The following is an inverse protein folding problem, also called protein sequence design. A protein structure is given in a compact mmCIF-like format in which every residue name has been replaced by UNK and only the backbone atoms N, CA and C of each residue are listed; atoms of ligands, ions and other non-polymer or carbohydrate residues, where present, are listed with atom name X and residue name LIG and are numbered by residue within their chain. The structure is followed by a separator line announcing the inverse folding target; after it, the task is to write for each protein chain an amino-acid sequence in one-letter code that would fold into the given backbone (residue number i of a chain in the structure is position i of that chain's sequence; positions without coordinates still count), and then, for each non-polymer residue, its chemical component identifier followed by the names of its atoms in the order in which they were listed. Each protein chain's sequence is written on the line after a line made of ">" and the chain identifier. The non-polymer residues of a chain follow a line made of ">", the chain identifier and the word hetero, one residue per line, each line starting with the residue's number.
data_IF_058615082629
#
_entry.id   IF_058615082629
#
_cell.length_a   1.000
_cell.length_b   1.000
_cell.length_c   1.000
_cell.angle_alpha   90.00
_cell.angle_beta   90.00
_cell.angle_gamma   90.00
#
_symmetry.space_group_name_H-M   'P 1'
#
loop_
_entity.id
_entity.type
_entity.pdbx_description
1 polymer ?
#
# COMPACT_ATOMS: atom_id res chain seq x y z
N UNK A 1 1.89 24.78 26.36
CA UNK A 1 1.39 24.50 25.48
C UNK A 1 0.29 23.41 25.48
N UNK A 2 1.34 22.22 25.38
CA UNK A 2 0.41 21.40 25.28
C UNK A 2 -1.01 21.08 26.00
N UNK A 3 -0.89 20.95 27.91
CA UNK A 3 -1.66 21.08 28.44
C UNK A 3 -3.04 22.01 28.06
N UNK A 4 -2.48 22.86 27.30
CA UNK A 4 -3.61 23.96 26.96
C UNK A 4 -4.26 23.69 25.85
N UNK A 5 -3.94 22.23 24.82
CA UNK A 5 -4.15 22.02 23.79
C UNK A 5 -3.86 22.83 22.19
N UNK A 6 -2.38 23.34 22.55
CA UNK A 6 -1.35 23.17 21.44
C UNK A 6 -0.06 22.55 20.74
N UNK A 7 0.53 22.65 19.86
CA UNK A 7 1.53 22.04 19.99
C UNK A 7 2.06 23.18 19.02
N UNK A 8 3.30 23.47 19.39
CA UNK A 8 4.45 24.77 19.17
C UNK A 8 5.37 23.73 17.87
N UNK A 9 5.87 24.15 16.95
CA UNK A 9 6.68 24.29 15.75
C UNK A 9 8.52 24.12 16.29
N UNK A 10 8.92 24.70 17.69
CA UNK A 10 9.94 24.30 17.86
C UNK A 10 9.66 24.24 19.76
N UNK A 11 10.97 23.52 20.20
CA UNK A 11 11.06 22.78 21.13
C UNK A 11 11.58 23.83 22.29
N UNK A 12 12.33 24.79 21.57
CA UNK A 12 13.21 25.87 22.73
C UNK A 12 12.54 27.07 22.01
N UNK A 13 12.02 27.48 21.48
CA UNK A 13 11.43 28.50 20.88
C UNK A 13 10.17 28.75 19.90
N UNK A 14 9.23 28.34 20.52
CA UNK A 14 8.16 28.40 20.02
C UNK A 14 7.21 29.54 19.89
N UNK A 15 7.60 29.75 18.47
CA UNK A 15 6.75 31.73 17.78
C UNK A 15 5.80 31.43 17.20
N UNK A 16 5.67 30.25 17.06
CA UNK A 16 4.31 29.62 16.12
C UNK A 16 3.64 28.15 16.77
N UNK A 17 2.56 28.02 17.01
CA UNK A 17 1.91 27.37 17.62
C UNK A 17 0.39 26.42 17.06
N UNK A 18 0.19 25.43 16.58
CA UNK A 18 -1.23 24.96 15.91
C UNK A 18 -2.02 24.58 17.35
N UNK A 19 -3.17 24.80 17.04
CA UNK A 19 -4.43 23.87 17.76
C UNK A 19 -3.99 22.05 17.73
N UNK A 20 -4.92 21.41 18.62
CA UNK A 20 -4.83 20.00 18.62
C UNK A 20 -5.96 19.71 17.84
N UNK A 21 -6.92 20.64 17.99
CA UNK A 21 -8.23 20.61 17.26
C UNK A 21 -8.14 21.23 16.22
N UNK A 22 -7.30 22.01 15.75
CA UNK A 22 -7.24 22.23 14.09
C UNK A 22 -6.34 20.88 12.91
N UNK A 23 -5.08 20.05 14.13
CA UNK A 23 -4.24 19.12 13.56
C UNK A 23 -5.76 18.41 13.55
N UNK A 24 -6.32 18.05 14.47
CA UNK A 24 -7.09 16.66 14.36
C UNK A 24 -8.46 17.02 13.37
N UNK A 25 -8.79 17.99 12.79
CA UNK A 25 -9.93 18.46 11.58
C UNK A 25 -9.04 18.21 10.32
N UNK A 26 -7.83 18.64 10.24
CA UNK A 26 -6.65 18.76 8.79
C UNK A 26 -6.56 17.07 8.89
N UNK A 27 -6.53 16.54 9.84
CA UNK A 27 -6.39 14.96 9.75
C UNK A 27 -7.58 14.38 9.37
N UNK A 28 -9.23 14.81 10.05
CA UNK A 28 -9.89 13.97 9.62
C UNK A 28 -10.19 14.33 7.87
N UNK A 29 -9.82 15.78 7.23
CA UNK A 29 -10.07 16.13 6.44
C UNK A 29 -9.12 15.44 5.24
N UNK A 30 -7.76 14.82 5.67
CA UNK A 30 -6.63 14.16 4.64
C UNK A 30 -7.59 12.89 4.39
N UNK A 31 -8.43 12.43 5.58
CA UNK A 31 -9.50 11.07 5.28
C UNK A 31 -10.62 11.45 3.93
N UNK A 32 -10.99 11.93 3.89
CA UNK A 32 -12.31 12.75 3.61
C UNK A 32 -12.50 12.90 2.12
N UNK A 33 -11.09 13.96 1.91
CA UNK A 33 -10.49 14.31 0.69
C UNK A 33 -8.36 14.47 0.67
N UNK A 34 -8.62 13.17 0.19
CA UNK A 34 -6.79 12.99 0.00
C UNK A 34 -6.32 14.42 -1.16
N UNK A 35 -7.21 14.81 -1.82
CA UNK A 35 -6.40 16.05 -2.55
C UNK A 35 -6.39 17.41 -1.84
N UNK A 36 -7.10 17.36 -0.51
CA UNK A 36 -6.96 18.48 0.12
C UNK A 36 -5.51 18.67 0.92
N UNK A 37 -4.77 19.70 -0.09
CA UNK A 37 -3.22 19.39 0.86
C UNK A 37 -2.91 20.71 1.76
N UNK A 38 -1.75 19.81 2.51
CA UNK A 38 -1.32 21.04 4.02
C UNK A 38 -1.26 22.66 3.09
N UNK A 39 -0.20 22.44 2.73
CA UNK A 39 -0.63 23.48 1.48
C UNK A 39 -1.82 24.72 1.83
N UNK A 40 -3.01 24.44 0.95
CA UNK A 40 -4.46 24.45 0.89
C UNK A 40 -4.49 24.96 2.57
N UNK A 41 -4.45 24.14 3.52
CA UNK A 41 -4.76 24.00 4.56
C UNK A 41 -3.66 25.05 5.52
N UNK A 42 -2.43 25.42 5.06
CA UNK A 42 -2.08 26.67 5.44
C UNK A 42 -2.27 27.66 5.36
N UNK A 43 -2.56 27.48 3.89
CA UNK A 43 -2.99 29.02 3.18
C UNK A 43 -4.66 29.51 3.86
N UNK A 44 -5.17 28.29 3.84
CA UNK A 44 -7.06 28.78 4.57
C UNK A 44 -6.49 29.37 6.44
N UNK A 45 -5.89 28.68 6.81
CA UNK A 45 -5.26 29.30 8.29
C UNK A 45 -4.73 30.31 7.96
N UNK A 46 -4.03 30.80 7.22
CA UNK A 46 -3.63 32.12 6.51
C UNK A 46 -4.53 33.05 6.65
N UNK A 47 -5.65 33.09 5.84
CA UNK A 47 -6.47 33.82 5.16
C UNK A 47 -7.55 33.86 6.45
N UNK A 48 -7.62 33.01 7.44
CA UNK A 48 -8.79 32.98 8.45
C UNK A 48 -7.89 33.70 9.58
N UNK A 49 -6.64 34.17 9.56
CA UNK A 49 -5.96 34.88 10.82
C UNK A 49 -5.64 36.67 10.16
N UNK A 50 -5.94 36.96 8.63
CA UNK A 50 -5.90 37.74 7.67
C UNK A 50 -4.52 38.21 7.56
N UNK A 51 -3.90 37.13 7.54
CA UNK A 51 -2.20 37.38 7.39
C UNK A 51 -1.61 36.98 6.05
N UNK A 52 -0.83 37.71 4.88
CA UNK A 52 -0.42 36.89 4.49
C UNK A 52 0.67 35.72 4.18
N UNK A 53 0.47 34.39 3.39
CA UNK A 53 1.23 33.21 3.19
C UNK A 53 2.39 33.66 3.78
N UNK A 54 3.33 32.68 4.04
CA UNK A 54 4.67 32.95 3.94
C UNK A 54 5.06 31.25 4.03
N UNK A 55 6.43 31.26 3.27
CA UNK A 55 6.31 29.51 3.10
C UNK A 55 7.27 29.08 4.75
N UNK A 56 7.80 29.82 5.58
CA UNK A 56 8.01 29.17 6.60
C UNK A 56 7.02 28.61 7.75
N UNK A 57 5.70 28.93 7.15
CA UNK A 57 4.14 28.87 8.15
C UNK A 57 3.88 27.43 7.26
N UNK A 58 4.20 27.04 6.08
CA UNK A 58 4.17 25.95 5.68
C UNK A 58 5.07 24.58 6.35
N UNK A 59 6.07 25.10 6.38
CA UNK A 59 7.21 23.78 7.03
C UNK A 59 6.90 23.85 8.61
N UNK A 60 6.10 24.97 9.28
CA UNK A 60 6.15 25.04 10.86
C UNK A 60 4.56 23.82 10.20
N UNK A 61 3.90 24.38 9.89
CA UNK A 61 2.48 23.08 10.14
C UNK A 61 3.01 21.92 9.64
N UNK A 62 4.00 21.38 8.88
CA UNK A 62 4.01 19.93 8.56
C UNK A 62 4.57 19.63 9.45
N UNK A 63 5.66 20.34 9.83
CA UNK A 63 6.65 19.93 11.40
C UNK A 63 5.43 19.33 12.53
N UNK A 64 4.81 20.30 12.63
CA UNK A 64 3.51 20.31 13.95
C UNK A 64 2.70 19.40 13.10
N UNK A 65 2.11 18.98 12.13
CA UNK A 65 1.65 17.97 11.59
C UNK A 65 1.99 16.44 12.08
N UNK A 66 3.49 16.45 11.95
CA UNK A 66 4.12 15.40 11.55
C UNK A 66 3.87 14.93 13.39
N UNK A 67 4.46 15.75 13.96
CA UNK A 67 4.80 15.09 15.35
C UNK A 67 3.51 15.11 16.02
N UNK A 68 2.31 15.43 15.44
CA UNK A 68 0.85 15.50 15.84
C UNK A 68 0.27 13.91 15.58
N UNK A 69 0.65 13.51 14.55
CA UNK A 69 0.55 12.36 13.66
C UNK A 69 1.33 11.18 14.89
N UNK A 70 2.35 11.56 15.09
CA UNK A 70 3.30 11.02 15.87
C UNK A 70 3.15 10.42 16.94
N UNK A 71 2.54 11.71 18.36
CA UNK A 71 1.57 11.23 19.46
C UNK A 71 0.50 10.57 19.40
N UNK A 72 -0.21 10.88 18.51
CA UNK A 72 -1.16 9.61 17.94
C UNK A 72 -1.56 8.65 18.19
N UNK A 73 -0.18 8.38 17.14
CA UNK A 73 0.66 6.65 16.66
C UNK A 73 0.83 6.12 18.09
N UNK A 74 1.73 6.84 19.28
CA UNK A 74 2.11 6.78 19.95
C UNK A 74 1.01 5.96 21.14
N UNK A 75 -0.07 6.93 21.08
CA UNK A 75 -1.20 7.05 22.26
C UNK A 75 -1.92 5.65 21.77
N UNK A 76 -2.18 5.66 20.28
CA UNK A 76 -3.04 4.17 19.60
C UNK A 76 -2.01 3.09 20.12
N UNK A 77 -1.26 2.83 20.42
CA UNK A 77 0.02 1.91 20.46
C UNK A 77 0.17 1.59 21.85
N UNK A 78 0.16 2.41 22.79
CA UNK A 78 -0.30 2.72 24.48
C UNK A 78 -1.80 1.57 24.64
N UNK A 79 -2.59 2.17 24.04
CA UNK A 79 -3.92 1.88 23.80
C UNK A 79 -4.03 0.88 23.39
N UNK A 80 -3.62 0.11 22.71
CA UNK A 80 -3.53 -1.41 22.45
C UNK A 80 -2.84 -2.60 23.09
N UNK A 81 -1.34 -1.98 23.59
CA UNK A 81 -0.71 -2.68 24.98
C UNK A 81 -2.32 -2.83 25.97
N UNK A 82 -2.49 -1.60 26.37
CA UNK A 82 -3.59 -2.10 27.78
C UNK A 82 -4.68 -2.75 27.39
N UNK A 83 -5.21 -3.01 25.81
CA UNK A 83 -6.19 -3.60 25.76
C UNK A 83 -5.93 -5.17 25.27
N UNK A 84 -4.32 -5.42 25.26
CA UNK A 84 -3.85 -6.90 25.26
C UNK A 84 -4.04 -6.97 23.71
N UNK A 85 -3.56 -6.31 22.55
CA UNK A 85 -4.33 -6.37 21.54
C UNK A 85 -2.71 -5.74 20.57
N UNK A 86 -1.62 -6.09 21.07
CA UNK A 86 -0.69 -5.67 20.64
C UNK A 86 0.03 -6.68 19.46
N UNK A 87 -0.22 -8.26 19.86
CA UNK A 87 0.49 -8.75 18.74
C UNK A 87 -0.18 -8.24 17.62
N UNK A 88 1.51 -8.94 16.56
CA UNK A 88 1.47 -8.67 15.27
C UNK A 88 0.14 -9.17 14.44
N UNK A 89 -0.42 -10.22 14.82
CA UNK A 89 -1.66 -10.49 13.79
C UNK A 89 -3.10 -10.65 14.23
N UNK A 90 -3.06 -9.52 15.92
CA UNK A 90 -4.06 -9.37 16.54
C UNK A 90 -5.15 -8.51 15.38
N UNK A 91 -4.57 -7.61 15.09
CA UNK A 91 -5.41 -7.14 14.34
C UNK A 91 -6.15 -8.04 12.80
N UNK A 92 -5.07 -8.50 12.19
CA UNK A 92 -5.29 -9.53 11.20
C UNK A 92 -7.02 -11.04 11.53
N UNK A 93 -6.84 -11.17 12.85
CA UNK A 93 -7.54 -11.87 13.37
C UNK A 93 -9.03 -11.46 13.78
N UNK A 94 -8.84 -10.00 13.91
CA UNK A 94 -9.96 -9.57 14.68
C UNK A 94 -10.50 -8.35 14.21
N UNK A 95 -10.15 -8.05 12.84
CA UNK A 95 -10.30 -6.56 11.66
C UNK A 95 -11.98 -6.59 10.89
N UNK A 96 -12.07 -7.75 10.59
CA UNK A 96 -13.37 -8.19 10.30
C UNK A 96 -13.71 -9.13 11.29
N UNK A 97 -15.09 -8.91 12.18
CA UNK A 97 -15.71 -9.30 12.99
C UNK A 97 -16.67 -10.76 11.97
N UNK A 98 -16.82 -10.48 10.95
CA UNK A 98 -17.99 -10.94 10.44
C UNK A 98 -17.14 -12.34 9.54
N UNK A 99 -15.74 -11.75 9.85
CA UNK A 99 -14.81 -13.46 9.18
C UNK A 99 -14.11 -13.94 10.18
N UNK A 100 -14.07 -13.31 11.32
CA UNK A 100 -13.59 -13.85 12.11
C UNK A 100 -14.14 -14.25 14.00
N UNK A 101 -15.40 -13.24 14.05
CA UNK A 101 -16.07 -14.12 15.22
C UNK A 101 -16.90 -14.89 14.79
N UNK A 102 -16.34 -16.27 15.77
CA UNK A 102 -17.38 -17.69 15.62
C UNK A 102 -18.27 -17.64 17.06
N UNK A 103 -19.90 -17.76 16.30
CA UNK A 103 -20.71 -17.52 17.44
C UNK A 103 -21.06 -19.21 17.72
N UNK A 104 -21.26 -19.23 19.03
CA UNK A 104 -21.14 -20.78 19.29
C UNK A 104 -22.55 -21.10 19.00
N UNK A 105 -22.46 -22.36 18.52
CA UNK A 105 -23.43 -23.36 17.40
C UNK A 105 -23.32 -22.73 15.90
N UNK A 106 -22.19 -22.65 15.43
CA UNK A 106 -22.45 -22.02 14.20
C UNK A 106 -21.56 -23.54 13.20
N UNK A 107 -22.43 -23.89 12.16
CA UNK A 107 -21.90 -24.85 11.52
C UNK A 107 -20.89 -24.68 10.98
N UNK A 108 -20.34 -25.73 10.83
CA UNK A 108 -18.36 -25.57 10.37
C UNK A 108 -18.81 -25.21 8.40
N UNK A 109 -18.41 -24.90 8.07
CA UNK A 109 -18.27 -24.05 6.52
C UNK A 109 -17.01 -24.98 5.82
N UNK A 110 -17.72 -25.14 4.88
CA UNK A 110 -16.44 -25.63 4.18
C UNK A 110 -15.45 -24.55 3.74
N UNK A 111 -15.43 -23.66 4.09
CA UNK A 111 -14.48 -22.31 3.76
C UNK A 111 -14.82 -21.18 4.39
N UNK A 112 -14.04 -21.23 5.57
CA UNK A 112 -14.30 -20.21 6.87
C UNK A 112 -14.24 -18.78 6.16
N UNK A 113 -13.69 -18.22 5.25
CA UNK A 113 -13.81 -17.34 4.66
C UNK A 113 -13.24 -17.28 3.48
N UNK A 114 -13.47 -15.81 2.94
CA UNK A 114 -12.84 -15.34 1.15
C UNK A 114 -12.36 -14.21 1.54
N UNK A 115 -11.01 -14.17 0.80
CA UNK A 115 -10.38 -13.58 0.23
C UNK A 115 -10.58 -12.81 -1.04
N UNK A 116 -10.22 -11.43 -1.11
CA UNK A 116 -10.34 -10.95 -2.52
C UNK A 116 -8.59 -10.39 -2.75
N UNK A 117 -7.72 -10.66 -3.70
CA UNK A 117 -6.82 -10.18 -4.27
C UNK A 117 -6.61 -9.25 -5.04
N UNK A 118 -6.25 -7.57 -5.19
CA UNK A 118 -5.70 -7.26 -6.06
C UNK A 118 -5.07 -6.41 -5.96
N UNK A 119 -4.02 -6.30 -7.23
CA UNK A 119 -2.54 -5.44 -7.77
C UNK A 119 -2.90 -3.95 -8.31
N UNK A 120 -2.91 -2.99 -7.52
CA UNK A 120 -3.02 -1.74 -8.18
C UNK A 120 -1.30 -1.22 -9.02
N UNK A 121 -1.54 -1.30 -10.43
CA UNK A 121 -0.52 -1.39 -11.47
C UNK A 121 0.21 -0.09 -11.37
N UNK A 122 -0.64 1.09 -11.04
CA UNK A 122 -0.38 2.59 -11.29
C UNK A 122 0.28 3.15 -10.38
N UNK A 123 0.54 2.85 -9.46
CA UNK A 123 1.78 3.38 -8.22
C UNK A 123 3.61 3.19 -9.09
N UNK A 124 4.02 3.52 -9.49
CA UNK A 124 5.08 3.04 -9.84
C UNK A 124 6.35 3.87 -9.55
N UNK A 125 7.06 3.63 -8.39
CA UNK A 125 8.69 3.95 -8.35
C UNK A 125 9.80 3.46 -9.34
N UNK A 126 10.50 4.71 -9.84
CA UNK A 126 11.81 4.59 -10.52
C UNK A 126 12.99 3.74 -10.12
N UNK A 127 13.04 2.97 -10.70
CA UNK A 127 14.60 2.81 -10.26
C UNK A 127 15.88 3.43 -10.43
N UNK A 128 16.11 3.90 -9.05
CA UNK A 128 17.47 5.24 -8.98
C UNK A 128 18.65 5.00 -10.27
N UNK A 129 18.93 3.51 -10.39
CA UNK A 129 19.99 3.30 -10.87
C UNK A 129 19.79 3.51 -12.66
N UNK A 130 18.36 3.97 -13.40
CA UNK A 130 18.02 4.52 -14.67
C UNK A 130 18.94 5.69 -15.08
N UNK A 131 19.02 6.46 -13.19
CA UNK A 131 19.04 7.87 -13.56
C UNK A 131 20.68 7.90 -13.32
N UNK A 132 21.56 7.35 -12.96
CA UNK A 132 22.94 6.85 -12.10
C UNK A 132 23.06 7.96 -11.18
N UNK A 133 21.88 8.23 -10.72
CA UNK A 133 21.87 8.75 -8.73
C UNK A 133 21.53 7.52 -8.21
N UNK A 134 22.11 7.93 -6.89
CA UNK A 134 22.35 7.34 -5.53
C UNK A 134 21.09 7.78 -4.91
N UNK A 135 20.81 6.28 -4.83
CA UNK A 135 19.58 5.89 -4.04
C UNK A 135 19.27 6.40 -2.85
N UNK A 136 18.29 7.22 -2.63
CA UNK A 136 18.11 8.06 -1.64
C UNK A 136 17.80 7.16 -0.56
N UNK A 137 18.37 6.98 0.85
CA UNK A 137 17.95 6.14 1.85
C UNK A 137 16.77 7.04 2.34
N UNK A 138 15.53 5.73 1.95
CA UNK A 138 14.42 5.99 2.72
C UNK A 138 14.44 5.10 4.15
N UNK A 139 14.37 5.80 5.05
CA UNK A 139 14.47 5.08 6.44
C UNK A 139 12.75 5.17 6.72
N UNK A 140 11.94 5.30 6.32
CA UNK A 140 10.49 5.31 6.61
C UNK A 140 10.25 3.82 6.22
N UNK A 141 9.73 3.38 7.88
CA UNK A 141 8.91 1.84 7.64
C UNK A 141 8.01 1.90 7.76
N UNK A 142 6.50 1.39 7.37
CA UNK A 142 5.16 1.32 7.60
C UNK A 142 4.85 1.12 9.23
N UNK A 143 3.96 1.97 9.55
CA UNK A 143 3.67 1.90 11.13
C UNK A 143 2.61 1.10 11.56
N UNK A 144 2.28 0.62 10.14
CA UNK A 144 0.99 -0.69 10.23
C UNK A 144 1.42 -2.08 9.55
N UNK A 145 0.35 -2.73 10.53
CA UNK A 145 0.51 -4.12 10.21
C UNK A 145 -0.10 -4.71 9.18
N UNK A 146 -0.76 -3.74 8.26
CA UNK A 146 -1.01 -4.20 6.55
C UNK A 146 -0.11 -4.45 6.17
N UNK A 147 0.74 -3.48 6.39
CA UNK A 147 2.30 -3.86 4.62
C UNK A 147 3.31 -4.75 5.83
N UNK A 148 3.41 -5.77 4.69
CA UNK A 148 3.98 -7.35 4.57
C UNK A 148 5.29 -6.11 4.70
N UNK A 149 6.65 -6.38 5.00
CA UNK A 149 8.41 -6.42 4.88
C UNK A 149 9.17 -7.10 3.26
N UNK A 150 9.18 -6.28 2.69
CA UNK A 150 9.93 -7.12 1.39
C UNK A 150 10.84 -8.57 1.92
N UNK A 151 11.19 -8.52 2.83
CA UNK A 151 12.08 -9.63 3.43
C UNK A 151 11.16 -10.93 3.38
N UNK A 152 10.10 -10.05 4.25
CA UNK A 152 8.88 -11.59 4.26
C UNK A 152 8.19 -11.87 3.11
N UNK A 153 8.07 -10.65 1.77
CA UNK A 153 7.58 -11.22 0.64
C UNK A 153 8.75 -12.55 -0.48
N UNK A 154 10.07 -11.83 -0.04
CA UNK A 154 11.03 -12.75 -0.62
C UNK A 154 11.18 -14.10 -0.49
N UNK A 155 10.85 -14.68 0.71
CA UNK A 155 10.60 -15.99 1.20
C UNK A 155 9.49 -16.87 -0.08
N UNK A 156 8.96 -16.29 -0.68
CA UNK A 156 8.09 -17.06 -1.46
C UNK A 156 8.24 -16.90 -3.28
N UNK A 157 9.60 -15.91 -3.01
CA UNK A 157 10.28 -15.52 -4.34
C UNK A 157 10.28 -16.97 -5.81
N UNK A 158 10.31 -18.17 -4.96
CA UNK A 158 11.12 -19.53 -5.87
C UNK A 158 9.94 -19.92 -5.58
N UNK A 159 8.86 -19.91 -4.90
CA UNK A 159 7.91 -21.09 -4.47
C UNK A 159 6.99 -21.49 -5.85
N UNK A 160 6.58 -20.51 -6.67
CA UNK A 160 5.60 -21.16 -8.29
C UNK A 160 6.77 -21.84 -8.70
N UNK A 161 8.43 -21.58 -8.92
CA UNK A 161 9.02 -21.93 -10.07
C UNK A 161 9.21 -24.02 -9.21
N UNK A 162 9.38 -23.51 -8.07
CA UNK A 162 9.68 -25.29 -7.17
C UNK A 162 8.33 -25.87 -7.47
N UNK A 163 7.25 -25.58 -7.43
CA UNK A 163 5.70 -26.33 -8.08
C UNK A 163 5.79 -26.87 -9.02
N UNK A 164 6.51 -26.23 -9.74
CA UNK A 164 6.10 -25.97 -11.61
C UNK A 164 7.19 -27.59 -12.05
N UNK A 165 8.43 -27.30 -11.03
CA UNK A 165 9.48 -28.57 -11.15
C UNK A 165 8.87 -29.81 -10.85
N UNK A 166 8.34 -29.24 -9.41
CA UNK A 166 7.68 -30.96 -8.99
C UNK A 166 6.20 -31.70 -9.63
N UNK A 167 5.61 -30.88 -10.63
CA UNK A 167 4.62 -31.29 -11.56
C UNK A 167 5.09 -32.41 -12.70
N UNK A 168 6.27 -32.83 -12.70
CA UNK A 168 6.23 -33.67 -13.93
C UNK A 168 6.41 -35.34 -14.03
N UNK A 169 6.23 -35.37 -12.98
CA UNK A 169 6.14 -36.48 -12.68
C UNK A 169 4.29 -37.41 -12.13
N UNK A 170 3.31 -37.03 -12.88
CA UNK A 170 2.46 -37.83 -13.07
C UNK A 170 1.26 -37.93 -13.97
N UNK A 171 0.85 -38.55 -14.84
CA UNK A 171 -0.76 -38.31 -15.85
C UNK A 171 -1.78 -37.99 -15.99
N UNK A 172 -1.35 -36.92 -17.34
CA UNK A 172 -2.41 -37.15 -17.65
C UNK A 172 -4.01 -36.86 -18.37
N UNK A 173 -4.29 -35.47 -17.40
CA UNK A 173 -5.57 -35.07 -18.48
C UNK A 173 -5.71 -33.45 -17.50
N UNK A 174 -5.25 -32.43 -17.83
CA UNK A 174 -5.20 -31.51 -17.42
C UNK A 174 -4.82 -30.56 -18.64
N UNK A 175 -5.61 -29.53 -19.15
CA UNK A 175 -5.54 -28.74 -20.62
C UNK A 175 -3.95 -27.78 -20.05
N UNK A 176 -3.03 -27.77 -20.66
CA UNK A 176 -1.61 -26.79 -20.71
C UNK A 176 -1.99 -25.51 -21.39
N UNK A 177 -2.47 -24.97 -20.83
CA UNK A 177 -1.95 -23.24 -20.73
C UNK A 177 -0.58 -23.25 -21.07
N UNK A 178 -0.33 -23.33 -21.81
CA UNK A 178 1.16 -23.43 -22.73
C UNK A 178 1.27 -22.12 -22.66
N UNK A 179 2.33 -21.38 -21.82
CA UNK A 179 2.60 -19.99 -21.97
C UNK A 179 4.54 -19.50 -22.42
N UNK A 180 4.29 -20.77 -24.00
CA UNK A 180 5.53 -20.80 -24.23
C UNK A 180 4.75 -20.09 -25.90
N UNK A 181 5.51 -18.50 -26.46
CA UNK A 181 5.24 -18.08 -27.49
C UNK A 181 6.24 -18.61 -28.65
N UNK A 182 6.32 -19.59 -28.61
CA UNK A 182 7.04 -20.19 -30.04
C UNK A 182 6.93 -19.71 -31.04
N UNK A 183 7.99 -18.76 -32.54
CA UNK A 183 7.84 -17.71 -32.97
C UNK A 183 6.96 -19.00 -34.34
N UNK A 184 5.85 -18.71 -35.04
CA UNK A 184 5.83 -19.22 -36.24
C UNK A 184 5.95 -18.66 -37.02
N UNK A 185 5.73 -19.08 -38.29
CA UNK A 185 6.67 -18.43 -39.89
C UNK A 185 4.73 -17.95 -40.34
N UNK A 186 5.07 -16.73 -41.28
CA UNK A 186 3.42 -16.30 -41.62
C UNK A 186 3.19 -17.33 -42.90
N UNK A 187 1.80 -16.25 -43.03
CA UNK A 187 0.91 -17.34 -44.22
C UNK A 187 -0.45 -18.22 -44.21
N UNK A 188 -1.45 -18.59 -43.38
CA UNK A 188 -2.57 -18.78 -44.28
C UNK A 188 -3.85 -18.09 -43.31
N UNK A 189 -4.50 -17.56 -44.47
CA UNK A 189 -5.53 -16.36 -43.96
C UNK A 189 -6.57 -16.94 -43.37
N UNK A 190 -6.80 -16.71 -42.00
CA UNK A 190 -7.99 -17.27 -40.92
C UNK A 190 -9.16 -16.40 -40.68
N UNK A 191 -10.52 -17.01 -40.87
CA UNK A 191 -11.25 -16.27 -40.60
C UNK A 191 -11.59 -15.45 -39.35
N UNK A 192 -12.30 -14.19 -40.14
CA UNK A 192 -11.90 -13.29 -38.67
C UNK A 192 -13.11 -13.43 -37.29
N UNK A 193 -11.98 -13.64 -36.17
CA UNK A 193 -12.72 -13.91 -35.24
C UNK A 193 -12.36 -12.50 -34.15
N UNK A 194 -13.14 -12.17 -33.05
CA UNK A 194 -13.36 -11.29 -32.02
C UNK A 194 -12.28 -11.37 -31.22
N UNK A 195 -11.76 -12.20 -31.15
CA UNK A 195 -10.58 -12.60 -29.91
C UNK A 195 -9.06 -12.51 -30.31
N UNK A 196 -8.89 -12.33 -31.88
CA UNK A 196 -7.70 -12.31 -32.14
C UNK A 196 -7.57 -10.79 -32.41
N UNK A 197 -8.34 -9.73 -32.01
CA UNK A 197 -7.99 -8.43 -31.84
C UNK A 197 -7.91 -8.00 -30.35
N UNK A 198 -8.69 -8.58 -29.76
CA UNK A 198 -8.18 -8.45 -28.12
C UNK A 198 -6.53 -8.61 -27.82
N UNK A 199 -5.89 -8.17 -28.30
CA UNK A 199 -4.39 -7.32 -28.70
C UNK A 199 -4.20 -6.76 -26.93
N UNK A 200 -4.05 -7.37 -26.35
CA UNK A 200 -3.53 -6.19 -24.87
C UNK A 200 -2.40 -5.98 -25.70
N UNK A 201 -2.27 -4.57 -25.62
CA UNK A 201 -0.89 -3.93 -26.40
C UNK A 201 0.20 -4.83 -25.65
N UNK A 202 0.89 -5.49 -26.43
CA UNK A 202 1.78 -5.96 -27.11
C UNK A 202 2.95 -6.43 -25.32
N UNK A 203 2.73 -7.42 -24.67
CA UNK A 203 3.17 -8.00 -23.48
C UNK A 203 4.69 -7.29 -23.51
N UNK A 204 5.39 -7.92 -24.74
CA UNK A 204 6.91 -7.36 -25.11
C UNK A 204 6.97 -6.08 -24.62
N UNK A 205 6.43 -5.00 -25.15
CA UNK A 205 6.34 -3.42 -24.70
C UNK A 205 6.18 -3.20 -23.55
N UNK A 206 5.47 -3.68 -22.88
CA UNK A 206 5.11 -3.55 -21.42
C UNK A 206 6.30 -4.33 -20.38
N UNK A 207 6.73 -5.36 -20.57
CA UNK A 207 7.95 -6.37 -20.34
C UNK A 207 9.46 -4.95 -20.18
N UNK A 208 10.00 -4.64 -21.32
CA UNK A 208 10.57 -3.47 -21.37
C UNK A 208 10.51 -2.39 -20.66
N UNK A 209 9.06 -1.76 -20.22
CA UNK A 209 8.71 -0.72 -19.28
C UNK A 209 8.41 -0.84 -18.13
N UNK A 210 8.23 -2.19 -17.41
CA UNK A 210 8.55 -2.42 -16.14
C UNK A 210 9.91 -2.44 -15.94
N UNK A 211 10.73 -2.78 -16.26
CA UNK A 211 12.02 -3.32 -16.16
C UNK A 211 12.77 -1.78 -15.67
N UNK A 212 12.24 -0.43 -15.66
CA UNK A 212 12.60 1.01 -15.20
C UNK A 212 11.86 1.07 -13.88
N UNK A 213 11.45 0.46 -13.33
CA UNK A 213 10.86 0.62 -11.96
C UNK A 213 10.87 -0.47 -11.33
N UNK A 214 11.73 -0.14 -9.94
CA UNK A 214 11.67 -1.19 -8.77
C UNK A 214 10.59 -1.01 -8.15
N UNK A 215 9.45 -0.62 -7.71
CA UNK A 215 8.30 -0.69 -7.65
C UNK A 215 7.18 -0.71 -9.20
N UNK A 216 6.42 -1.96 -8.96
CA UNK A 216 5.39 -1.65 -10.09
C UNK A 216 4.21 -1.26 -9.88
N UNK A 217 3.87 -1.39 -8.55
CA UNK A 217 2.46 -1.29 -7.91
C UNK A 217 2.64 -1.51 -6.64
N UNK A 218 1.18 -1.71 -6.26
CA UNK A 218 0.73 -2.38 -4.38
C UNK A 218 0.02 -3.25 -4.62
N UNK A 219 0.24 -4.10 -4.10
CA UNK A 219 -0.62 -5.60 -4.15
C UNK A 219 -0.95 -5.56 -2.69
N UNK A 220 -2.76 -5.62 -2.60
CA UNK A 220 -3.85 -5.69 -1.93
C UNK A 220 -4.47 -6.84 -1.36
N UNK A 221 -4.78 -7.69 -0.49
CA UNK A 221 -5.84 -8.88 0.15
C UNK A 221 -6.99 -8.02 1.15
N UNK A 222 -8.07 -8.02 0.44
CA UNK A 222 -8.83 -7.74 1.33
C UNK A 222 -10.30 -9.08 1.57
N UNK A 223 -11.02 -8.87 2.48
CA UNK A 223 -12.39 -9.99 2.94
C UNK A 223 -13.46 -9.78 1.60
N UNK A 224 -14.12 -10.34 1.65
CA UNK A 224 -15.54 -9.86 1.12
C UNK A 224 -16.24 -9.10 1.57
N UNK A 225 -16.04 -8.68 3.11
CA UNK A 225 -16.06 -7.26 3.53
C UNK A 225 -15.98 -6.07 3.05
N UNK A 226 -14.57 -6.18 2.51
CA UNK A 226 -13.78 -4.78 2.01
C UNK A 226 -13.24 -4.30 3.57
N UNK A 227 -12.73 -5.14 4.62
CA UNK A 227 -12.06 -4.88 4.93
C UNK A 227 -10.41 -5.25 4.75
N UNK A 228 -9.00 -4.47 4.83
CA UNK A 228 -7.56 -4.60 4.41
C UNK A 228 -7.08 -5.43 5.45
N UNK A 229 -6.96 -6.73 4.63
CA UNK A 229 -6.10 -7.91 5.10
C UNK A 229 -4.76 -7.51 5.51
N UNK A 230 -3.84 -7.49 4.15
CA UNK A 230 -2.48 -6.83 3.95
C UNK A 230 -2.01 -6.53 2.74
N UNK A 231 -1.29 -5.57 2.54
CA UNK A 231 -0.48 -4.96 1.63
C UNK A 231 0.79 -5.59 1.44
N UNK A 232 1.22 -4.79 -0.07
CA UNK A 232 2.67 -5.20 0.33
C UNK A 232 2.76 -4.41 -1.40
N UNK A 233 4.20 -4.08 -1.38
CA UNK A 233 4.24 -3.51 -2.58
C UNK A 233 5.12 -4.66 -3.72
N UNK A 234 4.20 -4.50 -5.11
CA UNK A 234 4.88 -4.96 -6.55
C UNK A 234 6.49 -4.91 -6.55
N UNK A 235 7.48 -5.27 -5.92
CA UNK A 235 8.77 -5.13 -6.19
C UNK A 235 9.31 -5.97 -7.30
N UNK A 236 10.07 -5.53 -8.20
CA UNK A 236 10.91 -6.09 -9.21
C UNK A 236 11.68 -7.15 -9.14
N UNK A 237 10.58 -8.30 -9.17
CA UNK A 237 11.09 -9.92 -9.06
C UNK A 237 12.58 -9.75 -9.93
N UNK A 238 13.41 -9.97 -9.62
CA UNK A 238 14.75 -10.24 -10.54
C UNK A 238 14.50 -11.62 -11.40
N UNK A 239 12.78 -12.10 -11.90
CA UNK A 239 12.56 -13.30 -12.72
C UNK A 239 12.43 -12.53 -14.33
N UNK A 240 12.77 -12.73 -14.79
CA UNK A 240 12.92 -12.58 -16.72
C UNK A 240 13.38 -14.02 -16.91
#
# INVERSE_FOLDING_TARGET
>A
LIYHGYLGCSPMYPTVAFSLCTLAVFRQVCRACPRFSIHAQCKMLCHLHNMPYRPYLFQQLTQAFDVYLDIVHRVSQKIQVALHRDTREWRLRNECLACFYHVNDEPTLTFDWLVSVDGNNSLKRWDPTVYGTTPRADHCTPRSTYWLSNEEVDKFKYEVKARQMQGTHTDISAEIYDDDWSAEVPNVPKEFNCVDQWRNVKADVRKKTLNVFEESGIFIATCRHRFILLACDMMKSGEL
#
